data_IF_814225465139
#
_entry.id   IF_814225465139
#
_cell.length_a   1.000
_cell.length_b   1.000
_cell.length_c   1.000
_cell.angle_alpha   90.00
_cell.angle_beta   90.00
_cell.angle_gamma   90.00
#
_symmetry.space_group_name_H-M   'P 1'
#
loop_
_entity.id
_entity.type
_entity.pdbx_description
1 polymer ?
#
# COMPACT_ATOMS: atom_id res chain seq x y z
N UNK A 1 14.19 4.69 25.47
CA UNK A 1 15.04 3.30 24.57
C UNK A 1 14.75 4.07 23.32
N UNK A 2 15.86 4.26 22.51
CA UNK A 2 16.46 4.41 21.40
C UNK A 2 15.53 3.49 20.50
N UNK A 3 13.84 4.19 19.45
CA UNK A 3 13.59 3.41 18.76
C UNK A 3 15.03 2.70 17.78
N UNK A 4 14.36 1.59 17.31
CA UNK A 4 15.76 1.25 16.13
C UNK A 4 14.67 1.87 14.11
N UNK A 5 15.89 2.31 14.03
CA UNK A 5 15.83 2.79 12.70
C UNK A 5 16.58 2.26 11.72
N UNK A 6 16.21 2.01 10.36
CA UNK A 6 16.60 1.48 9.46
C UNK A 6 16.89 1.82 7.74
N UNK A 7 18.01 2.13 7.01
CA UNK A 7 17.74 3.02 5.97
C UNK A 7 17.20 2.19 5.01
N UNK A 8 16.11 2.98 4.05
CA UNK A 8 15.68 2.28 2.99
C UNK A 8 16.55 1.11 1.97
N UNK A 9 17.74 1.42 2.15
CA UNK A 9 19.04 0.77 1.24
C UNK A 9 18.50 -0.70 1.99
N UNK A 10 18.25 -1.02 3.15
CA UNK A 10 18.35 -2.10 4.26
C UNK A 10 16.93 -2.86 4.00
N UNK A 11 15.83 -1.97 3.66
CA UNK A 11 14.52 -2.35 4.14
C UNK A 11 13.93 -3.43 2.58
N UNK A 12 13.08 -3.80 3.05
CA UNK A 12 12.39 -4.80 2.32
C UNK A 12 10.91 -4.33 2.30
N UNK A 13 10.23 -4.17 1.20
CA UNK A 13 8.83 -3.95 0.49
C UNK A 13 8.21 -4.89 0.37
N UNK A 14 7.05 -4.87 0.67
CA UNK A 14 5.92 -5.11 -0.17
C UNK A 14 4.77 -4.26 -0.96
N UNK A 15 4.17 -4.54 -2.01
CA UNK A 15 3.35 -3.16 -2.14
C UNK A 15 2.03 -4.01 -3.16
N UNK A 16 0.72 -4.34 -3.06
CA UNK A 16 -0.38 -4.96 -3.41
C UNK A 16 -0.67 -4.14 -4.25
N UNK A 17 -0.97 -4.45 -5.75
CA UNK A 17 -1.20 -3.90 -6.74
C UNK A 17 -0.17 -2.61 -7.35
N UNK A 18 1.49 -3.69 -6.96
CA UNK A 18 2.54 -2.90 -7.55
C UNK A 18 2.76 -2.89 -8.93
N UNK A 19 1.87 -3.33 -9.65
CA UNK A 19 2.37 -3.34 -11.49
C UNK A 19 2.02 -2.45 -12.31
N UNK A 20 0.95 -1.69 -11.71
CA UNK A 20 0.52 -0.07 -12.24
C UNK A 20 0.19 0.59 -11.50
N UNK A 21 -0.32 2.02 -11.76
CA UNK A 21 -0.20 2.93 -10.96
C UNK A 21 0.07 3.72 -9.57
N UNK A 22 -0.28 3.88 -9.30
CA UNK A 22 -0.13 4.38 -7.48
C UNK A 22 1.11 3.29 -6.90
N UNK A 23 0.88 1.95 -7.00
CA UNK A 23 1.69 0.74 -6.85
C UNK A 23 2.82 0.88 -7.36
N UNK A 24 2.84 1.12 -8.67
CA UNK A 24 4.07 1.31 -9.69
C UNK A 24 5.00 2.59 -8.97
N UNK A 25 4.29 3.53 -9.01
CA UNK A 25 5.15 4.83 -8.75
C UNK A 25 5.58 4.77 -7.37
N UNK A 26 5.06 3.58 -6.67
CA UNK A 26 6.05 3.43 -4.89
C UNK A 26 6.79 2.58 -4.94
N UNK A 27 6.83 2.01 -6.20
CA UNK A 27 7.62 0.39 -6.26
C UNK A 27 9.24 1.11 -6.68
N UNK A 28 8.63 2.10 -7.54
CA UNK A 28 9.84 2.70 -8.56
C UNK A 28 10.79 3.63 -7.31
N UNK A 29 9.52 4.46 -6.64
CA UNK A 29 10.36 5.68 -5.63
C UNK A 29 11.15 4.92 -4.60
N UNK A 30 10.63 3.76 -3.88
CA UNK A 30 11.34 2.80 -2.94
C UNK A 30 12.30 2.04 -3.56
N UNK A 31 12.57 1.67 -4.63
CA UNK A 31 13.66 1.21 -5.73
C UNK A 31 14.71 1.98 -6.06
N UNK A 32 14.35 3.15 -5.94
CA UNK A 32 15.27 4.23 -6.26
C UNK A 32 16.42 4.54 -5.06
N UNK A 33 15.32 4.59 -3.90
CA UNK A 33 15.75 4.90 -2.51
C UNK A 33 16.82 3.28 -2.06
N UNK A 34 17.04 2.56 -2.78
CA UNK A 34 17.65 1.15 -2.74
C UNK A 34 16.84 0.22 -2.08
N UNK A 35 15.48 0.26 -1.47
CA UNK A 35 15.07 -0.80 -1.25
C UNK A 35 14.72 -1.66 -1.91
N UNK A 36 14.68 -3.03 -1.44
CA UNK A 36 14.13 -4.49 -2.24
C UNK A 36 12.54 -4.22 -2.53
N UNK A 37 12.05 -4.53 -3.58
CA UNK A 37 10.57 -4.25 -3.75
C UNK A 37 10.30 -5.43 -4.14
N UNK A 38 8.74 -5.97 -3.03
CA UNK A 38 8.23 -7.39 -3.81
C UNK A 38 6.83 -6.41 -4.59
N UNK A 39 6.88 -6.66 -5.90
CA UNK A 39 5.35 -6.20 -6.54
C UNK A 39 4.29 -7.11 -6.75
N UNK A 40 3.26 -6.94 -5.98
CA UNK A 40 2.11 -8.56 -5.87
C UNK A 40 1.00 -8.02 -6.47
N UNK A 41 0.49 -9.05 -7.27
CA UNK A 41 -1.01 -8.58 -8.29
C UNK A 41 -1.13 -9.84 -9.05
N UNK A 42 -2.59 -9.88 -9.26
CA UNK A 42 -2.80 -11.27 -9.81
C UNK A 42 -2.31 -11.35 -11.15
N UNK A 43 -2.07 -10.40 -11.97
CA UNK A 43 -0.94 -10.43 -13.58
C UNK A 43 0.12 -10.47 -13.21
N UNK A 44 0.78 -11.94 -13.50
CA UNK A 44 2.04 -12.29 -13.48
C UNK A 44 2.53 -11.42 -14.59
N UNK A 45 2.32 -11.51 -15.99
CA UNK A 45 3.01 -10.94 -16.85
C UNK A 45 2.45 -9.30 -16.74
N UNK A 46 2.00 -8.87 -16.17
CA UNK A 46 1.90 -6.94 -15.89
C UNK A 46 3.15 -6.64 -14.54
N UNK A 47 3.34 -8.06 -13.80
CA UNK A 47 4.13 -7.89 -12.89
C UNK A 47 5.59 -7.99 -13.46
N UNK A 48 5.93 -8.78 -13.83
CA UNK A 48 6.96 -9.22 -15.14
C UNK A 48 7.33 -7.87 -15.96
N UNK A 49 6.75 -7.57 -16.67
CA UNK A 49 7.30 -5.90 -17.53
C UNK A 49 7.38 -4.99 -16.42
N UNK A 50 6.61 -4.81 -15.34
CA UNK A 50 6.87 -3.27 -14.40
C UNK A 50 8.20 -3.99 -14.00
N UNK A 51 8.63 -5.04 -13.37
CA UNK A 51 9.83 -5.63 -12.57
C UNK A 51 10.90 -5.36 -13.35
N UNK A 52 10.84 -5.44 -14.79
CA UNK A 52 11.76 -5.03 -15.48
C UNK A 52 12.31 -3.59 -15.71
N UNK A 53 11.15 -3.17 -16.36
CA UNK A 53 11.65 -1.80 -16.15
C UNK A 53 11.76 -0.54 -15.11
N UNK A 54 11.12 -1.21 -13.97
CA UNK A 54 11.71 -0.37 -12.99
C UNK A 54 13.54 -1.00 -12.05
N UNK A 55 13.34 -2.11 -12.85
CA UNK A 55 15.09 -2.78 -12.29
C UNK A 55 15.77 -1.79 -13.43
N UNK A 56 15.55 -2.06 -15.04
CA UNK A 56 16.13 -1.29 -15.74
C UNK A 56 16.40 0.36 -15.21
N UNK A 57 15.25 1.07 -14.69
CA UNK A 57 15.59 2.33 -14.22
C UNK A 57 16.43 2.71 -13.05
N UNK A 58 16.97 1.73 -12.13
CA UNK A 58 17.67 1.68 -11.37
C UNK A 58 19.18 1.31 -11.29
N UNK A 59 18.73 0.96 -12.30
CA UNK A 59 20.54 -0.25 -12.88
C UNK A 59 20.83 -1.06 -11.98
N UNK A 60 19.70 -1.62 -11.12
CA UNK A 60 19.86 -3.00 -10.38
C UNK A 60 18.93 -3.42 -9.90
N UNK A 61 19.19 -4.87 -10.15
CA UNK A 61 17.89 -6.08 -9.22
C UNK A 61 17.16 -5.73 -7.94
N UNK A 62 15.77 -4.25 -7.87
CA UNK A 62 15.40 -4.24 -6.70
C UNK A 62 14.09 -4.63 -6.95
N UNK A 63 13.61 -4.86 -7.89
CA UNK A 63 11.79 -4.81 -7.93
C UNK A 63 12.18 -6.60 -8.32
N UNK A 64 10.82 -7.20 -7.49
CA UNK A 64 11.01 -8.52 -7.71
C UNK A 64 9.33 -9.15 -7.64
N UNK A 65 9.05 -9.59 -9.18
CA UNK A 65 7.46 -9.69 -9.36
C UNK A 65 6.72 -10.76 -8.01
N UNK A 66 5.89 -11.05 -8.15
CA UNK A 66 4.91 -11.96 -6.96
C UNK A 66 3.34 -12.07 -7.78
N UNK A 67 3.03 -13.13 -8.45
CA UNK A 67 2.42 -13.00 -8.57
C UNK A 67 1.05 -13.84 -7.59
N UNK A 68 -0.16 -13.05 -6.95
CA UNK A 68 -1.26 -13.34 -5.97
C UNK A 68 -2.86 -12.76 -6.05
N UNK A 69 -3.19 -13.83 -5.15
CA UNK A 69 -4.73 -12.76 -5.42
C UNK A 69 -4.62 -12.29 -3.79
N UNK A 70 -5.35 -11.15 -3.79
CA UNK A 70 -5.01 -10.13 -1.84
C UNK A 70 -6.59 -11.12 -1.32
N UNK A 71 -7.67 -11.09 -1.99
CA UNK A 71 -8.95 -11.99 -1.61
C UNK A 71 -8.94 -13.56 -0.76
N UNK A 72 -7.02 -13.90 -0.86
CA UNK A 72 -7.29 -15.25 -0.32
C UNK A 72 -6.12 -15.21 1.04
N UNK A 73 -7.03 -15.44 1.72
CA UNK A 73 -5.63 -15.64 3.05
C UNK A 73 -4.71 -16.41 3.20
N UNK A 74 -4.81 -17.54 2.48
CA UNK A 74 -3.47 -18.43 2.11
C UNK A 74 -2.10 -18.03 1.50
N UNK A 75 -3.05 -17.06 -0.06
CA UNK A 75 -1.81 -16.51 -0.74
C UNK A 75 -0.99 -15.02 0.14
N UNK A 76 -1.63 -14.28 0.70
CA UNK A 76 -1.24 -13.27 1.98
C UNK A 76 -0.40 -13.78 2.54
N UNK A 77 -0.68 -15.06 3.51
CA UNK A 77 0.71 -15.32 4.73
C UNK A 77 2.21 -15.92 3.34
N UNK A 78 1.43 -16.81 2.28
CA UNK A 78 2.75 -16.91 1.65
C UNK A 78 3.58 -15.98 1.00
N UNK A 79 3.01 -14.90 0.67
CA UNK A 79 3.64 -13.63 0.36
C UNK A 79 4.54 -13.32 1.55
N UNK A 80 3.85 -12.75 2.79
CA UNK A 80 4.65 -12.74 3.63
C UNK A 80 5.60 -13.63 4.09
N UNK A 81 5.46 -14.82 3.93
CA UNK A 81 6.70 -15.99 3.83
C UNK A 81 7.78 -15.73 2.90
N UNK A 82 7.14 -15.60 1.76
CA UNK A 82 8.25 -15.30 1.10
C UNK A 82 9.01 -14.41 0.50
N UNK A 83 9.06 -13.11 1.66
CA UNK A 83 9.86 -12.16 2.00
C UNK A 83 10.69 -12.67 3.06
N UNK A 84 10.20 -13.59 3.96
CA UNK A 84 11.01 -13.48 5.29
C UNK A 84 11.95 -15.03 4.98
N UNK A 85 11.71 -16.07 3.98
CA UNK A 85 12.55 -16.46 3.44
C UNK A 85 13.71 -15.91 2.46
N UNK A 86 12.94 -15.94 1.81
CA UNK A 86 14.25 -14.69 0.71
C UNK A 86 14.83 -13.48 0.79
N UNK A 87 14.23 -12.69 1.53
CA UNK A 87 15.36 -11.62 1.98
C UNK A 87 15.85 -11.01 3.52
N UNK A 88 14.66 -12.37 4.35
CA UNK A 88 15.43 -12.04 5.86
C UNK A 88 14.26 -11.23 6.72
N UNK A 89 13.44 -10.70 5.78
CA UNK A 89 12.47 -9.39 6.36
C UNK A 89 11.88 -8.58 5.74
N UNK A 90 9.83 -8.33 6.33
CA UNK A 90 9.42 -7.43 5.74
C UNK A 90 9.19 -6.21 6.48
N UNK A 91 9.72 -5.52 6.27
CA UNK A 91 9.93 -4.05 6.67
C UNK A 91 8.93 -3.28 6.27
N UNK A 92 8.42 -3.01 4.96
CA UNK A 92 7.43 -2.02 5.25
C UNK A 92 6.46 -3.04 4.12
N UNK A 93 5.34 -2.40 4.55
CA UNK A 93 3.81 -3.52 3.60
C UNK A 93 3.12 -2.46 3.26
N UNK A 94 2.52 -1.97 1.62
CA UNK A 94 2.48 -1.19 1.26
C UNK A 94 0.87 -2.18 0.29
N UNK A 95 -0.08 -1.79 1.60
CA UNK A 95 -1.79 -2.13 1.05
C UNK A 95 -2.48 -1.40 -0.32
N UNK A 96 -1.88 -1.61 -0.94
CA UNK A 96 -2.29 -0.58 -2.45
C UNK A 96 -3.53 -1.03 -3.14
N UNK A 97 -3.58 -2.38 -3.54
CA UNK A 97 -4.63 -3.38 -3.83
C UNK A 97 -6.22 -2.76 -4.16
N UNK A 98 -6.78 -2.35 -4.83
CA UNK A 98 -7.77 -1.64 -4.77
C UNK A 98 -8.68 -1.29 -5.96
N UNK A 99 -10.11 -1.85 -5.83
CA UNK A 99 -11.11 -1.42 -6.65
C UNK A 99 -12.40 -1.03 -6.27
N UNK A 100 -12.97 -0.05 -7.32
CA UNK A 100 -14.03 0.89 -7.45
C UNK A 100 -15.52 0.11 -8.06
N UNK A 101 -16.37 -0.29 -7.83
CA UNK A 101 -17.59 -0.62 -9.01
C UNK A 101 -18.56 0.66 -8.53
N UNK A 102 -18.88 1.41 -9.71
CA UNK A 102 -19.56 2.29 -9.45
C UNK A 102 -21.09 1.80 -10.18
N UNK A 103 -22.02 2.33 -8.68
CA UNK A 103 -23.60 2.01 -8.16
C UNK A 103 -23.74 2.63 -7.39
N UNK A 104 -24.80 3.15 -7.72
CA UNK A 104 -25.84 3.63 -6.69
C UNK A 104 -26.25 2.74 -5.52
N UNK A 105 -26.90 3.17 -4.21
CA UNK A 105 -27.63 1.88 -3.21
C UNK A 105 -27.88 1.11 -3.48
N UNK A 106 -29.36 1.37 -4.50
CA UNK A 106 -29.72 0.86 -4.72
C UNK A 106 -29.31 -0.46 -5.72
N UNK A 107 -28.13 -0.42 -6.80
CA UNK A 107 -27.38 -1.43 -7.57
C UNK A 107 -26.34 -1.92 -6.95
N UNK A 108 -26.61 -1.98 -5.67
CA UNK A 108 -25.25 -2.84 -4.76
C UNK A 108 -26.26 -4.10 -5.03
N UNK A 109 -25.23 -4.86 -5.44
CA UNK A 109 -25.37 -6.57 -5.58
C UNK A 109 -24.82 -6.89 -4.34
N UNK A 110 -24.97 -8.51 -4.27
CA UNK A 110 -24.09 -9.62 -3.39
C UNK A 110 -22.62 -9.16 -3.95
N UNK A 111 -22.05 -9.65 -5.19
CA UNK A 111 -20.99 -10.07 -5.49
C UNK A 111 -20.17 -8.68 -5.38
N UNK A 112 -21.04 -7.77 -5.88
CA UNK A 112 -20.15 -6.52 -6.15
C UNK A 112 -19.72 -5.64 -4.69
N UNK A 113 -20.60 -6.08 -4.15
CA UNK A 113 -20.25 -6.04 -2.62
C UNK A 113 -18.89 -6.96 -1.97
N UNK A 114 -19.30 -7.81 -1.71
CA UNK A 114 -18.21 -8.85 -1.72
C UNK A 114 -16.68 -8.64 -2.34
N UNK A 115 -17.12 -8.32 -3.67
CA UNK A 115 -15.63 -7.99 -4.27
C UNK A 115 -15.03 -7.04 -4.23
N UNK A 116 -15.41 -5.69 -3.81
CA UNK A 116 -15.01 -4.31 -3.30
C UNK A 116 -14.01 -4.52 -1.74
N UNK A 117 -15.08 -5.42 -0.86
CA UNK A 117 -14.38 -5.66 0.56
C UNK A 117 -13.57 -6.31 0.60
N UNK A 118 -13.69 -7.70 0.07
CA UNK A 118 -12.76 -8.61 -0.21
C UNK A 118 -11.11 -8.21 -0.70
N UNK A 119 -11.36 -7.33 -1.45
CA UNK A 119 -10.22 -6.69 -2.33
C UNK A 119 -9.68 -5.66 -1.47
N UNK A 120 -10.31 -4.63 -1.06
CA UNK A 120 -10.04 -3.40 -0.55
C UNK A 120 -9.98 -3.24 1.05
N UNK A 121 -10.36 -4.42 1.63
CA UNK A 121 -10.35 -4.43 3.30
C UNK A 121 -9.95 -5.43 3.91
N UNK A 122 -10.46 -7.06 3.51
CA UNK A 122 -10.09 -8.17 3.64
C UNK A 122 -8.74 -8.69 3.84
N UNK A 123 -8.39 -8.12 2.39
CA UNK A 123 -6.50 -8.57 2.08
C UNK A 123 -5.93 -7.70 2.71
N UNK A 124 -6.23 -6.45 2.73
CA UNK A 124 -5.71 -5.61 3.42
C UNK A 124 -5.25 -6.14 5.61
N UNK A 125 -6.28 -6.72 5.48
CA UNK A 125 -6.57 -7.21 7.33
C UNK A 125 -5.41 -8.48 7.04
N UNK A 126 -5.44 -9.60 6.09
CA UNK A 126 -4.93 -10.85 6.10
C UNK A 126 -3.49 -10.68 6.01
N UNK A 127 -2.86 -9.63 5.69
CA UNK A 127 -1.46 -9.21 4.77
C UNK A 127 -0.86 -8.30 6.22
N UNK A 128 -1.98 -7.92 6.82
CA UNK A 128 -1.28 -6.89 8.06
C UNK A 128 -0.91 -8.28 9.48
N UNK A 129 -2.56 -8.84 9.55
CA UNK A 129 -2.34 -10.07 10.34
C UNK A 129 -1.09 -10.84 10.20
N UNK A 130 -0.72 -11.12 9.07
CA UNK A 130 0.74 -12.32 8.52
C UNK A 130 2.02 -11.55 9.14
N UNK A 131 1.64 -10.02 8.61
CA UNK A 131 3.14 -9.28 8.63
C UNK A 131 3.56 -8.82 10.23
N UNK A 132 2.22 -8.51 10.93
CA UNK A 132 2.22 -7.97 12.07
C UNK A 132 3.39 -8.83 13.16
N UNK A 133 3.19 -10.25 13.34
CA UNK A 133 4.11 -10.90 14.03
C UNK A 133 5.53 -10.86 13.39
N UNK A 134 5.54 -10.79 12.35
CA UNK A 134 7.20 -10.73 11.97
C UNK A 134 8.16 -9.56 12.24
N UNK A 135 7.05 -8.55 12.18
CA UNK A 135 7.66 -6.83 12.43
C UNK A 135 7.98 -6.58 13.36
N UNK A 136 6.98 -6.67 14.92
CA UNK A 136 7.27 -6.79 15.93
C UNK A 136 8.61 -7.83 16.73
N UNK A 137 8.19 -8.74 16.36
CA UNK A 137 9.63 -9.99 16.55
C UNK A 137 11.28 -9.49 16.01
N UNK A 138 10.85 -8.48 14.84
CA UNK A 138 12.55 -7.63 14.48
C UNK A 138 11.92 -6.17 15.20
N UNK A 139 11.35 -5.88 15.99
CA UNK A 139 11.30 -4.51 16.49
C UNK A 139 11.33 -3.24 15.47
N UNK A 140 10.52 -3.53 14.07
CA UNK A 140 10.73 -2.83 12.91
C UNK A 140 9.90 -3.08 12.13
N UNK A 141 8.86 -2.02 12.00
CA UNK A 141 7.74 -2.11 10.14
C UNK A 141 6.92 -0.93 10.19
N UNK A 142 6.77 -0.84 9.24
CA UNK A 142 6.23 0.03 8.87
C UNK A 142 4.51 -0.54 7.65
N UNK A 143 3.79 -0.14 8.08
CA UNK A 143 2.38 -0.36 7.51
C UNK A 143 1.69 0.54 6.49
N UNK A 144 1.65 0.94 5.73
CA UNK A 144 0.97 1.98 5.03
C UNK A 144 -0.44 1.69 4.24
N UNK A 145 -1.40 1.77 4.67
CA UNK A 145 -2.63 1.78 3.70
C UNK A 145 -3.13 2.65 2.70
N UNK A 146 -2.92 2.35 1.32
CA UNK A 146 -3.70 3.65 0.52
C UNK A 146 -5.32 3.10 0.37
N UNK A 147 -5.97 4.26 1.32
CA UNK A 147 -7.41 4.67 1.91
C UNK A 147 -7.87 5.67 0.34
N UNK A 148 -8.42 6.46 0.58
CA UNK A 148 -8.80 7.63 -0.14
C UNK A 148 -9.99 8.82 0.50
N UNK A 149 -10.18 9.80 -0.19
CA UNK A 149 -10.81 10.63 0.58
C UNK A 149 -12.54 10.37 0.14
N UNK A 150 -12.94 8.98 -0.44
CA UNK A 150 -13.62 8.36 -0.04
C UNK A 150 -14.06 7.14 1.67
N UNK A 151 -12.56 7.08 2.20
CA UNK A 151 -12.39 6.86 3.63
C UNK A 151 -13.06 7.71 4.74
N UNK A 152 -13.71 9.26 4.35
CA UNK A 152 -13.72 10.36 4.99
C UNK A 152 -14.65 10.97 4.50
N UNK A 153 -15.41 11.06 3.48
CA UNK A 153 -16.41 11.64 2.85
C UNK A 153 -17.32 10.14 2.46
N UNK A 154 -18.53 10.31 2.09
CA UNK A 154 -19.40 9.23 1.46
C UNK A 154 -19.65 9.99 -0.28
N UNK A 155 -19.69 8.92 -1.33
CA UNK A 155 -19.72 9.46 -2.33
C UNK A 155 -20.91 8.56 -3.32
N UNK A 156 -21.97 9.21 -3.63
CA UNK A 156 -23.17 8.34 -3.78
C UNK A 156 -23.69 7.23 -4.92
N UNK A 157 -22.23 7.20 -5.48
CA UNK A 157 -21.82 6.76 -6.69
C UNK A 157 -20.78 5.72 -6.42
N UNK A 158 -20.53 5.41 -5.24
CA UNK A 158 -19.55 3.86 -4.76
C UNK A 158 -19.69 3.84 -3.47
N UNK A 159 -20.96 3.44 -3.30
CA UNK A 159 -20.85 3.12 -2.09
C UNK A 159 -20.50 2.11 -0.86
N UNK A 160 -20.07 1.01 -1.94
CA UNK A 160 -19.50 0.08 -1.30
C UNK A 160 -18.01 0.15 -1.34
N UNK A 161 -17.39 0.91 -1.98
CA UNK A 161 -15.96 1.63 -2.21
C UNK A 161 -15.90 2.08 -0.91
N UNK A 162 -16.71 3.24 -0.74
CA UNK A 162 -17.04 3.74 0.71
C UNK A 162 -16.38 3.26 1.93
N UNK A 163 -17.50 2.54 2.35
CA UNK A 163 -17.63 1.36 3.28
C UNK A 163 -16.13 0.80 3.24
N UNK A 164 -15.92 0.25 2.55
CA UNK A 164 -14.29 -0.52 2.39
C UNK A 164 -12.86 0.51 2.51
N UNK A 165 -13.17 1.74 2.31
CA UNK A 165 -11.72 2.48 2.62
C UNK A 165 -12.50 3.24 3.97
N UNK A 166 -13.85 3.28 4.38
CA UNK A 166 -13.55 3.57 6.04
C UNK A 166 -13.36 2.61 6.81
N UNK A 167 -13.71 1.62 6.69
CA UNK A 167 -13.16 0.17 7.32
C UNK A 167 -11.64 -0.30 7.34
N UNK A 168 -11.13 0.41 6.45
CA UNK A 168 -9.35 0.82 6.30
C UNK A 168 -9.21 1.70 7.41
N UNK A 169 -9.65 2.96 7.58
CA UNK A 169 -9.10 3.62 8.61
C UNK A 169 -9.43 3.43 9.98
N UNK A 170 -10.76 2.35 10.23
CA UNK A 170 -10.83 1.93 11.27
C UNK A 170 -9.68 0.76 11.95
N UNK A 171 -9.85 -0.06 10.63
CA UNK A 171 -8.59 -1.23 11.00
C UNK A 171 -7.41 -0.49 11.34
N UNK A 172 -6.96 0.38 10.22
CA UNK A 172 -5.64 1.02 10.87
C UNK A 172 -5.24 1.84 12.22
N UNK A 173 -6.69 2.27 12.71
CA UNK A 173 -6.59 2.71 13.91
C UNK A 173 -6.36 1.56 15.30
N UNK A 174 -7.19 0.50 14.58
CA UNK A 174 -7.08 -0.90 15.86
C UNK A 174 -5.70 -1.37 16.01
N UNK A 175 -5.41 -1.18 14.86
CA UNK A 175 -3.88 -2.00 14.48
C UNK A 175 -2.66 -0.99 15.58
N UNK A 176 -2.69 0.51 15.26
CA UNK A 176 -1.54 1.17 15.76
C UNK A 176 -2.07 0.86 17.48
N UNK A 177 -3.25 1.31 18.18
CA UNK A 177 -3.52 0.81 19.51
C UNK A 177 -2.87 -0.36 20.02
N UNK A 178 -3.24 -1.60 19.16
CA UNK A 178 -2.36 -2.74 19.09
C UNK A 178 -1.09 -2.77 19.84
N UNK A 179 0.06 -2.02 18.42
CA UNK A 179 1.00 -1.99 18.52
C UNK A 179 1.95 -0.71 20.17
N UNK A 180 0.78 -0.03 20.25
CA UNK A 180 1.00 0.89 21.34
C UNK A 180 0.96 0.05 22.79
N UNK A 181 0.04 -0.67 23.16
CA UNK A 181 -0.03 -1.93 23.84
C UNK A 181 1.17 -2.68 24.44
N UNK A 182 1.23 -3.44 22.96
CA UNK A 182 2.33 -4.25 23.10
C UNK A 182 3.42 -3.63 23.34
N UNK A 183 3.87 -2.50 23.13
CA UNK A 183 5.44 -2.21 22.66
C UNK A 183 5.58 -2.12 21.12
N UNK A 184 5.67 -2.98 20.13
CA UNK A 184 6.04 -3.00 19.65
C UNK A 184 6.36 -1.53 18.57
N UNK A 185 7.68 -1.31 18.04
CA UNK A 185 7.95 -0.74 16.94
C UNK A 185 7.71 -1.00 15.64
N UNK A 186 6.30 -0.85 15.70
CA UNK A 186 5.46 -1.17 13.89
C UNK A 186 4.65 0.21 14.14
N UNK A 187 4.75 0.97 12.80
CA UNK A 187 4.29 1.98 12.81
C UNK A 187 3.00 1.87 11.56
N UNK A 188 1.93 2.65 11.55
CA UNK A 188 0.65 2.30 10.25
C UNK A 188 0.35 3.77 10.11
N UNK A 189 0.17 4.11 9.48
CA UNK A 189 0.01 5.25 8.15
C UNK A 189 -0.86 4.92 6.99
N UNK A 190 -2.54 6.27 6.75
CA UNK A 190 -2.86 6.16 5.71
C UNK A 190 -2.26 7.08 4.53
N UNK A 191 -2.31 6.49 3.24
CA UNK A 191 -2.43 7.84 2.33
C UNK A 191 -4.01 7.88 2.13
N UNK A 192 -4.37 8.84 1.91
CA UNK A 192 -6.07 9.71 1.60
C UNK A 192 -5.97 10.39 0.76
N UNK A 193 -5.28 9.67 -0.96
CA UNK A 193 -5.54 10.84 -1.96
C UNK A 193 -7.19 10.85 -2.21
N UNK A 194 -7.33 11.80 -3.15
CA UNK A 194 -8.77 12.02 -4.21
C UNK A 194 -8.15 11.65 -5.38
N UNK A 195 -9.18 12.67 -6.58
CA UNK A 195 -8.14 11.59 -7.78
C UNK A 195 -6.90 11.98 -8.25
N UNK A 196 -6.06 10.54 -8.62
CA UNK A 196 -5.01 10.18 -8.91
C UNK A 196 -4.84 9.85 -10.44
N UNK A 197 -4.10 10.65 -11.48
CA UNK A 197 -3.91 10.58 -12.43
C UNK A 197 -3.17 9.30 -12.95
N UNK A 198 -3.76 8.05 -12.67
CA UNK A 198 -2.74 6.74 -13.05
C UNK A 198 -2.52 6.46 -14.56
N UNK A 199 -3.33 7.25 -15.16
CA UNK A 199 -3.08 7.39 -17.05
C UNK A 199 -1.63 7.69 -17.24
N UNK A 200 -1.61 8.93 -17.03
CA UNK A 200 -0.35 9.18 -16.99
C UNK A 200 0.73 9.78 -16.18
N UNK A 201 1.58 8.56 -16.15
CA UNK A 201 2.00 8.19 -15.12
C UNK A 201 3.97 8.94 -15.58
N UNK A 202 4.17 9.27 -16.36
CA UNK A 202 5.48 9.50 -17.08
C UNK A 202 6.14 10.61 -16.37
N UNK A 203 7.32 10.49 -15.67
CA UNK A 203 7.82 11.69 -15.22
C UNK A 203 7.87 13.17 -15.44
N UNK A 204 7.33 13.51 -14.42
CA UNK A 204 7.43 15.05 -15.19
C UNK A 204 6.23 15.61 -15.72
N UNK A 205 5.43 14.59 -16.29
CA UNK A 205 4.19 15.08 -16.77
C UNK A 205 3.46 16.19 -15.89
N UNK A 206 2.59 16.76 -16.78
CA UNK A 206 1.49 17.55 -16.28
C UNK A 206 0.26 16.61 -15.83
N UNK A 207 -0.62 16.12 -14.47
CA UNK A 207 -1.56 15.46 -14.81
C UNK A 207 -2.88 15.76 -15.32
N UNK A 208 -3.72 15.34 -15.44
CA UNK A 208 -5.51 15.99 -16.09
C UNK A 208 -5.64 17.05 -14.67
N UNK A 209 -6.45 18.26 -15.33
CA UNK A 209 -7.18 19.38 -14.46
C UNK A 209 -8.15 18.78 -12.93
N UNK A 210 -7.92 18.79 -12.02
CA UNK A 210 -8.43 18.40 -10.66
C UNK A 210 -7.54 17.15 -10.51
N UNK A 211 -6.53 16.36 -11.00
CA UNK A 211 -6.12 15.04 -10.58
C UNK A 211 -4.74 15.58 -9.94
N UNK A 212 -4.18 14.57 -8.77
CA UNK A 212 -2.90 14.40 -8.13
C UNK A 212 -1.79 13.59 -9.23
N UNK A 213 -1.23 13.87 -9.59
CA UNK A 213 0.26 13.27 -10.31
C UNK A 213 0.83 12.23 -9.32
N UNK A 214 0.54 10.66 -9.94
CA UNK A 214 1.51 9.52 -8.94
C UNK A 214 2.52 9.84 -8.13
N UNK A 215 3.52 10.86 -8.96
CA UNK A 215 4.90 11.28 -8.40
C UNK A 215 4.53 11.94 -6.92
N UNK A 216 3.46 12.42 -6.76
CA UNK A 216 3.20 13.57 -5.32
C UNK A 216 2.74 12.29 -4.41
N UNK A 217 2.35 10.82 -4.51
CA UNK A 217 1.65 9.99 -3.94
C UNK A 217 3.27 9.27 -3.14
N UNK A 218 3.72 8.89 -4.36
CA UNK A 218 5.11 8.45 -3.91
C UNK A 218 6.12 9.80 -3.07
N UNK A 219 6.47 10.31 -3.79
CA UNK A 219 6.96 11.85 -2.76
C UNK A 219 6.18 11.37 -0.89
N UNK A 220 4.97 11.05 -0.80
CA UNK A 220 4.54 11.30 -0.03
C UNK A 220 4.44 10.42 0.99
N UNK A 221 4.77 8.69 0.40
CA UNK A 221 5.05 7.57 1.08
C UNK A 221 6.49 7.81 1.08
N UNK A 222 7.06 8.10 0.79
CA UNK A 222 9.18 8.42 1.08
C UNK A 222 8.80 9.66 2.57
N UNK A 223 8.07 10.33 2.35
CA UNK A 223 8.12 11.42 3.20
C UNK A 223 7.93 10.36 4.26
N UNK A 224 6.73 9.76 4.70
CA UNK A 224 6.43 8.97 5.79
C UNK A 224 7.36 7.94 6.03
N UNK A 225 7.82 7.51 5.47
CA UNK A 225 8.64 6.53 6.08
C UNK A 225 10.05 7.54 6.12
N UNK A 226 10.69 8.40 5.63
CA UNK A 226 11.76 9.27 6.75
C UNK A 226 11.80 9.67 7.88
N UNK A 227 10.46 10.07 8.87
CA UNK A 227 10.32 10.38 9.56
C UNK A 227 10.79 9.58 10.89
N UNK A 228 11.09 9.80 12.03
CA UNK A 228 11.96 9.47 13.49
C UNK A 228 10.72 8.30 13.38
N UNK A 229 10.99 7.16 14.29
CA UNK A 229 10.20 6.03 14.52
C UNK A 229 9.38 6.59 15.92
N UNK A 230 9.37 7.68 16.55
CA UNK A 230 8.45 8.19 17.80
C UNK A 230 7.61 9.04 16.98
N UNK A 231 7.91 9.57 15.76
CA UNK A 231 6.63 10.36 15.43
C UNK A 231 5.33 9.39 14.47
N UNK A 232 4.61 10.13 15.29
CA UNK A 232 3.54 9.33 14.89
C UNK A 232 2.39 10.32 13.48
N UNK A 233 2.50 9.76 12.62
CA UNK A 233 1.77 10.25 11.79
C UNK A 233 0.88 9.20 10.91
N UNK A 234 -0.81 9.58 11.30
CA UNK A 234 -1.52 8.52 11.02
C UNK A 234 -2.47 8.58 9.69
N UNK A 235 -3.01 10.10 8.93
CA UNK A 235 -3.53 10.33 8.25
C UNK A 235 -2.75 11.26 6.89
N UNK A 236 -1.98 10.90 5.76
CA UNK A 236 -2.37 11.51 5.03
C UNK A 236 -3.35 12.25 3.72
N UNK A 237 -3.83 13.23 3.83
CA UNK A 237 -4.58 13.42 2.89
C UNK A 237 -4.23 14.27 1.72
N UNK A 238 -4.25 13.92 0.17
CA UNK A 238 -3.78 13.97 -0.56
C UNK A 238 -4.62 14.74 -1.52
N UNK A 239 -4.74 15.53 -2.39
CA UNK A 239 -5.72 16.34 -3.18
C UNK A 239 -5.67 17.54 -3.95
N UNK A 240 -5.99 17.52 -5.30
CA UNK A 240 -5.65 18.71 -6.13
C UNK A 240 -6.47 19.88 -5.61
N UNK A 241 -6.00 21.13 -5.98
CA UNK A 241 -6.70 22.12 -5.33
C UNK A 241 -7.52 22.60 -6.36
N UNK A 242 -7.70 21.94 -7.65
CA UNK A 242 -8.63 22.42 -8.87
C UNK A 242 -8.00 22.61 -9.75
#
# INVERSE_FOLDING_TARGET
MTLKSKPLSEQTAVITGGGTGIGRAFAGALASAGARVVIASRSEAALGRAADELNAGVGAERVFPYAFDVRERARCEALVGYCAERFGSLDVLVNNSGLAVPETVEEITDEGWETVLSTNLKGAMWLVRAALPLMAAREFGDVVNVSSQAGKHGYADVPSYCASKWGLLGFAESVRDHARKTGANVRVFNLCPGLVDVENTAAGASPRPGFVHVSNMARALLFALSLDRDVVLEDINIYSRG
#
